data_IF_498032342937
#
_entry.id   IF_498032342937
#
_cell.length_a   1.000
_cell.length_b   1.000
_cell.length_c   1.000
_cell.angle_alpha   90.00
_cell.angle_beta   90.00
_cell.angle_gamma   90.00
#
_symmetry.space_group_name_H-M   'P 1'
#
loop_
_entity.id
_entity.type
_entity.pdbx_description
1 polymer ?
#
# COMPACT_ATOMS: atom_id res chain seq x y z
N UNK A 1 7.65 -25.45 -49.14
CA UNK A 1 7.91 -25.81 -47.69
C UNK A 1 8.89 -24.36 -47.35
N UNK A 2 8.17 -23.04 -46.86
CA UNK A 2 8.79 -21.87 -46.25
C UNK A 2 8.58 -21.94 -44.70
N UNK A 3 9.50 -22.33 -43.78
CA UNK A 3 8.90 -21.92 -42.35
C UNK A 3 8.71 -21.15 -41.95
N UNK A 4 8.32 -19.70 -42.24
CA UNK A 4 8.05 -18.50 -41.69
C UNK A 4 8.26 -19.00 -40.03
N UNK A 5 9.16 -18.10 -39.16
CA UNK A 5 9.80 -17.83 -38.45
C UNK A 5 8.88 -17.07 -37.52
N UNK A 6 8.11 -17.93 -36.43
CA UNK A 6 6.89 -17.36 -35.69
C UNK A 6 7.09 -16.75 -34.37
N UNK A 7 8.89 -16.62 -34.20
CA UNK A 7 9.36 -16.16 -33.14
C UNK A 7 9.83 -14.85 -33.11
N UNK A 8 9.65 -13.83 -34.38
CA UNK A 8 10.91 -12.87 -34.29
C UNK A 8 10.26 -11.27 -34.31
N UNK A 9 8.85 -11.62 -33.69
CA UNK A 9 8.61 -10.19 -33.26
C UNK A 9 8.77 -10.17 -31.27
N UNK A 10 9.74 -9.56 -31.34
CA UNK A 10 9.72 -8.63 -29.77
C UNK A 10 8.31 -8.67 -29.28
N UNK A 11 7.45 -9.06 -27.90
CA UNK A 11 6.22 -8.59 -27.70
C UNK A 11 6.42 -7.23 -27.59
N UNK A 12 5.37 -6.63 -28.10
CA UNK A 12 5.39 -4.97 -27.53
C UNK A 12 4.96 -5.05 -26.11
N UNK A 13 5.86 -4.87 -25.31
CA UNK A 13 5.59 -4.70 -24.04
C UNK A 13 4.75 -3.41 -23.80
N UNK A 14 3.98 -2.87 -24.68
CA UNK A 14 3.17 -2.31 -24.11
C UNK A 14 1.06 -2.57 -24.88
N UNK A 15 0.93 -2.99 -23.71
CA UNK A 15 -0.65 -3.49 -23.78
C UNK A 15 -1.78 -2.33 -23.26
N UNK A 16 -2.51 -2.13 -24.66
CA UNK A 16 -3.16 -0.76 -24.83
C UNK A 16 -4.50 -0.68 -23.70
N UNK A 17 -4.30 -1.80 -22.48
CA UNK A 17 -5.27 -1.41 -21.15
C UNK A 17 -6.03 -0.08 -20.95
N UNK A 18 -4.97 0.31 -20.79
CA UNK A 18 -5.54 1.79 -20.49
C UNK A 18 -6.30 2.41 -21.42
N UNK A 19 -6.06 2.54 -22.71
CA UNK A 19 -7.51 2.36 -23.62
C UNK A 19 -8.42 1.84 -23.57
N UNK A 20 -8.74 0.45 -23.31
CA UNK A 20 -9.87 -0.26 -23.25
C UNK A 20 -10.39 -0.04 -21.55
N UNK A 21 -9.63 0.36 -20.29
CA UNK A 21 -10.36 0.50 -19.22
C UNK A 21 -10.99 2.21 -19.79
N UNK A 22 -10.36 3.08 -20.57
CA UNK A 22 -10.82 4.38 -20.93
C UNK A 22 -12.52 4.51 -21.40
N UNK A 23 -12.46 3.11 -22.30
CA UNK A 23 -13.96 3.16 -22.45
C UNK A 23 -14.74 2.62 -21.63
N UNK A 24 -14.46 2.33 -21.10
CA UNK A 24 -15.50 1.71 -19.70
C UNK A 24 -15.60 2.29 -18.67
N UNK A 25 -14.91 3.68 -18.63
CA UNK A 25 -15.15 4.90 -17.64
C UNK A 25 -13.87 4.24 -16.18
N UNK A 26 -12.75 3.64 -16.73
CA UNK A 26 -11.55 3.43 -16.05
C UNK A 26 -10.24 4.49 -16.45
N UNK A 27 -9.72 5.72 -15.97
CA UNK A 27 -8.97 5.97 -16.36
C UNK A 27 -7.65 5.75 -15.04
N UNK A 28 -6.77 4.79 -15.85
CA UNK A 28 -5.69 3.94 -15.48
C UNK A 28 -4.52 4.56 -15.87
N UNK A 29 -3.25 4.98 -15.09
CA UNK A 29 -1.66 6.00 -15.60
C UNK A 29 -1.13 4.57 -15.22
N UNK A 30 -0.30 4.04 -16.35
CA UNK A 30 0.87 2.86 -16.17
C UNK A 30 1.69 3.23 -15.79
N UNK A 31 1.82 4.68 -15.60
CA UNK A 31 3.69 5.65 -15.09
C UNK A 31 3.62 5.77 -13.79
N UNK A 32 2.45 5.19 -12.98
CA UNK A 32 2.00 5.79 -11.37
C UNK A 32 2.34 4.48 -10.86
N UNK A 33 2.77 4.43 -9.55
CA UNK A 33 2.38 4.04 -8.19
C UNK A 33 2.16 4.36 -7.42
N UNK A 34 1.29 4.02 -6.34
CA UNK A 34 0.82 4.55 -5.22
C UNK A 34 1.90 4.23 -4.19
N UNK A 35 1.80 5.28 -3.35
CA UNK A 35 3.05 5.22 -1.86
C UNK A 35 2.18 5.73 -0.69
N UNK A 36 1.78 4.12 0.12
CA UNK A 36 1.05 4.79 1.28
C UNK A 36 1.73 4.52 2.58
N UNK A 37 2.23 5.38 3.62
CA UNK A 37 2.52 5.58 4.43
C UNK A 37 1.85 5.08 5.46
N UNK A 38 0.55 5.19 5.10
CA UNK A 38 -0.47 4.81 6.71
C UNK A 38 -0.92 3.35 6.41
N UNK A 39 -0.77 2.67 5.28
CA UNK A 39 -0.79 1.04 4.88
C UNK A 39 0.42 0.14 4.74
N UNK A 40 1.68 1.35 4.40
CA UNK A 40 2.97 0.51 4.17
C UNK A 40 3.41 -0.80 5.50
N UNK A 41 3.90 -1.70 4.50
CA UNK A 41 4.25 -2.88 5.70
C UNK A 41 5.89 -2.85 6.07
N UNK A 42 5.76 -2.90 7.41
CA UNK A 42 7.12 -3.61 7.92
C UNK A 42 7.43 -4.76 7.67
N UNK A 43 8.87 -5.12 7.37
CA UNK A 43 9.31 -6.34 7.13
C UNK A 43 10.13 -6.46 7.99
N UNK A 44 10.57 -7.59 8.81
CA UNK A 44 12.24 -7.58 9.93
C UNK A 44 12.67 -8.51 8.81
N UNK A 45 14.03 -7.41 8.81
CA UNK A 45 15.42 -8.22 8.13
C UNK A 45 15.93 -8.54 8.89
N UNK A 46 16.87 -10.21 8.78
CA UNK A 46 17.85 -10.22 9.88
C UNK A 46 18.97 -9.65 9.54
N UNK A 47 19.67 -8.93 10.68
CA UNK A 47 20.63 -8.09 10.52
C UNK A 47 20.63 -6.91 10.48
N UNK A 48 19.58 -6.63 9.46
CA UNK A 48 19.47 -5.05 9.34
C UNK A 48 18.08 -4.77 10.01
N UNK A 49 17.10 -4.99 10.87
CA UNK A 49 16.36 -4.77 11.57
C UNK A 49 14.94 -4.49 10.89
N UNK A 50 14.16 -4.06 11.42
CA UNK A 50 12.96 -3.52 11.06
C UNK A 50 13.25 -2.39 9.83
N UNK A 51 11.94 -2.42 8.76
CA UNK A 51 12.24 -1.89 7.60
C UNK A 51 10.65 -1.55 6.76
N UNK A 52 10.39 -0.59 6.62
CA UNK A 52 9.11 0.01 6.59
C UNK A 52 9.15 0.01 4.49
N UNK A 53 8.02 -0.67 4.11
CA UNK A 53 8.39 -0.38 2.81
C UNK A 53 6.77 -0.10 1.92
N UNK A 54 6.86 1.11 1.68
CA UNK A 54 5.41 2.11 0.95
C UNK A 54 4.69 1.77 0.04
N UNK A 55 5.70 0.92 -1.03
CA UNK A 55 5.11 0.59 -1.83
C UNK A 55 4.37 -1.06 -1.92
N UNK A 56 4.55 -1.50 -0.53
CA UNK A 56 3.61 -2.58 0.10
C UNK A 56 2.71 -2.16 0.77
N UNK A 57 1.52 -2.48 0.39
CA UNK A 57 0.69 -2.17 1.59
C UNK A 57 -0.30 -3.24 2.07
N UNK A 58 -0.68 -3.11 3.29
CA UNK A 58 -1.68 -3.75 3.89
C UNK A 58 -2.82 -3.36 3.97
N UNK A 59 -4.16 -3.15 3.39
CA UNK A 59 -5.37 -2.16 3.62
C UNK A 59 -6.02 -3.27 4.05
N UNK A 60 -6.74 -2.88 5.19
CA UNK A 60 -8.07 -3.24 5.85
C UNK A 60 -9.05 -3.32 5.18
N UNK A 61 -10.04 -3.89 5.20
CA UNK A 61 -11.71 -4.24 4.57
C UNK A 61 -12.38 -2.89 5.06
N UNK A 62 -12.57 -2.04 4.81
CA UNK A 62 -13.78 -0.68 5.18
C UNK A 62 -15.47 -1.40 4.58
N UNK A 63 -15.42 -1.80 3.76
CA UNK A 63 -16.03 -1.85 2.83
C UNK A 63 -17.31 -3.27 3.15
N UNK A 64 -17.79 -3.25 4.34
CA UNK A 64 -18.47 -4.60 4.72
C UNK A 64 -19.92 -4.52 4.30
N UNK A 65 -20.52 -3.64 3.54
CA UNK A 65 -21.87 -3.72 3.16
C UNK A 65 -21.92 -4.15 1.60
N UNK A 66 -20.60 -4.23 0.59
CA UNK A 66 -20.94 -5.27 -0.62
C UNK A 66 -20.50 -6.68 -0.33
N UNK A 67 -21.51 -7.15 -1.44
CA UNK A 67 -21.90 -8.54 -0.65
C UNK A 67 -20.58 -9.41 -1.43
N UNK A 68 -19.46 -9.24 -1.80
CA UNK A 68 -18.14 -9.46 -2.24
C UNK A 68 -17.22 -9.40 -1.11
N UNK A 69 -17.17 -7.78 -0.38
CA UNK A 69 -16.29 -7.66 0.62
C UNK A 69 -16.45 -7.93 1.84
N UNK A 70 -17.89 -8.22 2.06
CA UNK A 70 -18.44 -8.46 3.67
C UNK A 70 -17.22 -9.31 5.03
N UNK A 71 -16.87 -10.13 4.26
CA UNK A 71 -16.29 -11.33 5.04
C UNK A 71 -14.41 -11.43 4.85
N UNK A 72 -14.49 -10.62 3.97
CA UNK A 72 -12.73 -9.99 4.01
C UNK A 72 -12.58 -9.45 5.00
N UNK A 73 -10.75 -9.66 5.46
CA UNK A 73 -10.29 -8.77 6.33
C UNK A 73 -9.18 -7.65 5.97
N UNK A 74 -8.22 -8.06 5.07
CA UNK A 74 -7.58 -6.98 4.70
C UNK A 74 -7.17 -7.60 3.11
N UNK A 75 -6.32 -6.81 2.72
CA UNK A 75 -5.91 -7.00 1.18
C UNK A 75 -4.32 -6.21 1.29
N UNK A 76 -3.47 -7.22 0.46
CA UNK A 76 -2.05 -6.70 0.70
C UNK A 76 -2.11 -6.47 -0.85
N UNK A 77 -1.28 -5.50 -1.68
CA UNK A 77 -0.95 -4.85 -2.77
C UNK A 77 1.00 -4.76 -2.78
N UNK A 78 1.86 -5.02 -3.73
CA UNK A 78 2.90 -4.74 -4.32
C UNK A 78 2.83 -3.84 -5.24
N UNK A 79 3.15 -2.31 -5.33
CA UNK A 79 3.64 -1.99 -6.41
C UNK A 79 2.19 -1.29 -7.17
N UNK A 80 0.92 -1.56 -6.56
CA UNK A 80 -0.23 -1.22 -7.08
C UNK A 80 -0.05 0.33 -7.64
N UNK A 81 -1.15 -0.16 -8.98
CA UNK A 81 -1.40 1.92 -9.19
C UNK A 81 -3.13 2.40 -8.89
N UNK A 82 -3.47 2.83 -9.54
CA UNK A 82 -4.81 3.29 -9.05
C UNK A 82 -5.58 3.59 -10.21
N UNK A 83 -6.84 3.49 -10.36
CA UNK A 83 -7.77 3.48 -10.66
C UNK A 83 -9.19 4.42 -11.07
N UNK A 84 -8.96 5.53 -11.15
CA UNK A 84 -9.88 6.55 -11.28
C UNK A 84 -10.76 6.22 -12.23
N UNK A 85 -12.17 6.85 -11.10
CA UNK A 85 -13.63 6.35 -12.10
C UNK A 85 -13.96 8.11 -12.90
N UNK A 86 -14.14 7.66 -14.28
CA UNK A 86 -14.78 8.68 -15.01
C UNK A 86 -16.29 8.14 -15.12
N UNK A 87 -16.93 9.24 -15.34
CA UNK A 87 -18.41 9.01 -15.60
C UNK A 87 -18.63 8.71 -17.00
N UNK A 88 -19.03 7.82 -16.99
CA UNK A 88 -19.78 7.35 -18.48
C UNK A 88 -21.04 6.96 -18.28
N UNK A 89 -22.06 6.91 -19.39
CA UNK A 89 -23.63 7.00 -19.94
C UNK A 89 -23.35 5.24 -19.59
N UNK A 90 -24.56 4.95 -18.45
CA UNK A 90 -25.23 3.54 -18.61
C UNK A 90 -24.43 2.90 -17.71
N UNK A 91 -23.22 3.16 -17.62
CA UNK A 91 -22.01 2.42 -16.27
C UNK A 91 -22.20 2.90 -15.21
N UNK A 92 -22.94 2.01 -13.80
CA UNK A 92 -22.44 2.34 -12.81
C UNK A 92 -21.14 1.95 -11.85
N UNK A 93 -19.91 2.90 -11.44
CA UNK A 93 -18.71 2.36 -10.84
C UNK A 93 -19.02 2.23 -9.60
N UNK A 94 -18.33 2.17 -9.09
CA UNK A 94 -18.12 1.54 -7.28
C UNK A 94 -16.90 1.53 -7.25
N UNK A 95 -16.67 2.11 -5.95
CA UNK A 95 -15.14 1.54 -5.59
C UNK A 95 -14.89 0.76 -3.87
N UNK A 96 -14.45 -0.38 -4.34
CA UNK A 96 -14.49 -1.30 -3.26
C UNK A 96 -13.51 -1.68 -1.85
N UNK A 97 -12.27 -0.70 -3.05
CA UNK A 97 -11.12 -0.59 -2.14
C UNK A 97 -10.23 0.53 -2.65
N UNK A 98 -9.61 1.44 -1.27
CA UNK A 98 -8.64 2.71 -1.82
C UNK A 98 -8.02 2.54 -0.78
N UNK A 99 -7.00 3.69 -1.07
CA UNK A 99 -5.69 3.94 0.15
C UNK A 99 -6.10 4.61 0.90
N UNK A 100 -5.15 5.38 1.96
CA UNK A 100 -5.29 6.18 2.44
C UNK A 100 -5.49 7.20 2.18
N UNK A 101 -5.78 8.50 2.89
CA UNK A 101 -6.02 9.84 2.72
C UNK A 101 -4.33 10.46 2.39
N UNK A 102 -3.28 9.99 2.94
CA UNK A 102 -1.78 10.20 3.07
C UNK A 102 -0.94 9.62 2.17
N UNK A 103 -1.64 8.99 1.25
CA UNK A 103 -0.99 8.15 0.08
C UNK A 103 -0.65 9.53 -1.23
N UNK A 104 0.25 8.91 -1.36
CA UNK A 104 1.22 9.66 -2.27
C UNK A 104 1.13 8.99 -3.80
N UNK A 105 1.72 9.52 -5.19
CA UNK A 105 2.43 9.13 -6.44
C UNK A 105 3.70 9.27 -6.56
N UNK A 106 4.46 8.59 -7.18
CA UNK A 106 5.88 8.09 -7.58
C UNK A 106 5.75 6.91 -9.39
N UNK A 107 6.30 7.80 -9.73
CA UNK A 107 6.64 7.88 -11.14
C UNK A 107 7.40 6.67 -11.22
N UNK A 108 7.25 5.19 -12.40
CA UNK A 108 7.34 4.32 -12.11
C UNK A 108 8.73 3.72 -12.11
N UNK A 109 9.16 4.73 -13.42
CA UNK A 109 10.64 4.59 -14.01
C UNK A 109 11.74 4.90 -12.30
N UNK A 110 10.90 6.06 -11.81
CA UNK A 110 11.93 6.01 -10.32
C UNK A 110 11.55 4.98 -9.24
N UNK A 111 10.59 4.02 -9.92
CA UNK A 111 10.29 2.71 -8.84
C UNK A 111 11.80 2.05 -9.11
N UNK A 112 11.59 1.69 -10.68
CA UNK A 112 12.58 0.60 -11.25
C UNK A 112 13.94 0.91 -11.32
N UNK A 113 14.53 2.22 -11.01
CA UNK A 113 15.93 2.55 -10.56
C UNK A 113 16.40 2.45 -8.88
N UNK A 114 15.75 2.02 -8.32
CA UNK A 114 15.31 2.37 -6.95
C UNK A 114 15.61 0.81 -6.40
N UNK A 115 17.03 0.72 -6.21
CA UNK A 115 17.79 -1.02 -5.62
C UNK A 115 17.21 -1.07 -3.93
N UNK A 116 16.73 -0.20 -3.17
CA UNK A 116 16.38 -0.61 -1.80
C UNK A 116 14.87 -0.16 -1.76
N UNK A 117 14.27 -0.50 -1.91
CA UNK A 117 12.24 -0.17 -1.85
C UNK A 117 12.78 0.71 -0.03
N UNK A 118 13.64 0.18 0.58
CA UNK A 118 12.61 0.64 2.18
C UNK A 118 13.42 2.52 1.84
N UNK A 119 14.10 2.98 0.88
CA UNK A 119 14.53 4.58 0.90
C UNK A 119 13.07 5.10 0.27
N UNK A 120 12.01 4.40 -0.47
CA UNK A 120 10.53 5.21 -0.93
C UNK A 120 10.13 5.75 -0.17
N UNK A 121 10.94 6.70 1.06
CA UNK A 121 10.13 7.65 2.16
C UNK A 121 10.75 8.55 2.08
N UNK A 122 12.10 8.35 1.29
CA UNK A 122 13.02 9.60 0.93
C UNK A 122 12.01 10.43 -0.49
N UNK A 123 11.13 9.74 -1.18
CA UNK A 123 10.59 10.28 -2.34
C UNK A 123 9.12 10.29 -2.14
N UNK A 124 8.70 10.01 -1.16
CA UNK A 124 6.90 10.51 -0.69
C UNK A 124 7.05 11.76 -0.56
N UNK A 125 6.07 11.89 -1.05
CA UNK A 125 5.49 13.90 -1.42
C UNK A 125 3.82 13.44 -0.33
N UNK A 126 4.55 14.43 0.97
CA UNK A 126 3.96 14.85 2.03
C UNK A 126 2.84 15.73 1.19
N UNK A 127 3.06 16.52 0.62
CA UNK A 127 2.34 18.01 0.00
C UNK A 127 1.03 17.11 -0.61
N UNK A 128 1.48 16.83 -2.05
CA UNK A 128 0.34 16.10 -2.26
C UNK A 128 -0.19 15.04 -2.37
N UNK A 129 -0.98 14.92 -1.24
CA UNK A 129 -1.62 13.49 -0.88
C UNK A 129 -3.52 13.36 -0.82
N UNK A 130 -4.27 12.19 -1.31
CA UNK A 130 -4.90 12.03 -1.52
C UNK A 130 -5.39 10.34 -1.43
N UNK A 131 -6.39 9.96 -1.78
CA UNK A 131 -7.38 8.59 -1.65
C UNK A 131 -7.16 8.06 -3.09
N UNK A 132 -7.04 6.85 -3.46
CA UNK A 132 -6.56 6.63 -4.40
C UNK A 132 -7.35 5.15 -4.88
N UNK A 133 -8.32 4.80 -5.41
CA UNK A 133 -9.32 3.62 -5.67
C UNK A 133 -8.24 2.59 -6.25
N UNK A 134 -8.78 1.11 -5.51
CA UNK A 134 -7.30 0.22 -5.94
C UNK A 134 -8.01 -0.85 -6.59
N UNK A 135 -9.39 -1.08 -6.11
CA UNK A 135 -10.34 -2.24 -6.59
C UNK A 135 -11.77 -1.42 -6.76
N UNK A 136 -12.07 -1.41 -8.01
CA UNK A 136 -13.91 -0.93 -8.40
C UNK A 136 -14.23 -1.69 -9.43
N UNK A 137 -15.48 -2.06 -9.29
CA UNK A 137 -16.79 -2.70 -10.03
C UNK A 137 -17.55 -1.63 -10.80
N UNK A 138 -17.48 -2.21 -11.86
CA UNK A 138 -18.19 -1.19 -12.75
C UNK A 138 -19.81 -2.62 -12.88
N UNK A 139 -20.61 -1.64 -13.57
CA UNK A 139 -22.17 -2.20 -13.64
C UNK A 139 -22.81 -1.82 -14.47
N UNK A 140 -23.00 -1.94 -15.46
CA UNK A 140 -23.86 -1.80 -16.89
C UNK A 140 -23.78 -2.52 -18.44
N UNK A 141 -24.13 -1.63 -18.96
CA UNK A 141 -23.80 -1.82 -20.60
C UNK A 141 -22.72 -0.83 -21.22
N UNK A 142 -21.62 -2.05 -21.76
CA UNK A 142 -20.65 -1.72 -21.98
C UNK A 142 -20.36 -1.58 -23.26
N UNK A 143 -19.61 -0.30 -24.11
CA UNK A 143 -19.04 -0.03 -25.41
C UNK A 143 -17.68 -0.96 -25.55
N UNK A 144 -17.34 -1.83 -26.28
CA UNK A 144 -16.28 -2.00 -27.13
C UNK A 144 -15.16 -1.54 -27.04
N UNK A 145 -13.93 -1.29 -27.13
CA UNK A 145 -12.90 -0.50 -27.22
C UNK A 145 -12.36 -0.47 -28.44
N UNK A 146 -12.68 -1.80 -29.31
CA UNK A 146 -12.40 -1.86 -30.96
C UNK A 146 -13.55 -1.59 -31.49
N UNK A 147 -13.56 -1.09 -32.70
CA UNK A 147 -14.47 -1.26 -33.42
C UNK A 147 -14.30 -1.95 -34.65
N UNK A 148 -12.99 -2.68 -34.85
CA UNK A 148 -13.33 -4.10 -35.71
C UNK A 148 -12.66 -5.57 -35.00
N UNK A 149 -13.06 -6.27 -35.41
CA UNK A 149 -12.27 -7.82 -35.24
C UNK A 149 -10.62 -7.89 -34.98
N UNK A 150 -9.77 -8.43 -34.56
CA UNK A 150 -8.60 -8.58 -35.05
C UNK A 150 -8.53 -9.28 -36.15
N UNK A 151 -7.68 -8.66 -37.05
CA UNK A 151 -7.33 -9.34 -38.52
C UNK A 151 -7.09 -10.88 -38.25
N UNK A 152 -6.10 -11.49 -37.31
CA UNK A 152 -5.98 -12.72 -36.87
C UNK A 152 -5.80 -12.97 -35.63
N UNK A 153 -6.50 -13.92 -34.96
CA UNK A 153 -5.76 -13.99 -33.68
C UNK A 153 -5.22 -15.81 -33.98
N UNK A 154 -4.49 -16.57 -33.34
CA UNK A 154 -2.97 -17.46 -33.74
C UNK A 154 -4.49 -18.73 -33.73
N UNK A 155 -4.08 -18.82 -34.92
CA UNK A 155 -4.70 -20.12 -35.91
C UNK A 155 -6.48 -19.90 -36.81
N UNK A 156 -7.32 -18.74 -35.81
CA UNK A 156 -8.60 -19.00 -36.58
C UNK A 156 -8.87 -17.75 -37.09
N UNK A 157 -9.87 -17.64 -38.00
CA UNK A 157 -10.47 -16.00 -38.59
C UNK A 157 -11.82 -16.05 -37.61
N UNK A 158 -11.64 -14.57 -37.01
CA UNK A 158 -12.71 -14.07 -35.78
C UNK A 158 -13.40 -13.40 -36.82
N UNK A 159 -14.07 -13.15 -38.04
CA UNK A 159 -14.45 -12.69 -38.54
C UNK A 159 -16.54 -11.72 -38.58
N UNK A 160 -17.05 -12.46 -37.47
CA UNK A 160 -18.15 -12.44 -37.44
C UNK A 160 -18.94 -12.01 -35.88
N UNK A 161 -18.39 -12.13 -34.92
CA UNK A 161 -18.59 -11.83 -33.44
C UNK A 161 -18.62 -10.96 -32.55
N UNK A 162 -17.90 -9.99 -33.23
CA UNK A 162 -17.53 -8.49 -32.58
C UNK A 162 -18.67 -7.68 -32.44
N UNK A 163 -18.67 -8.00 -30.83
CA UNK A 163 -19.90 -6.89 -30.67
C UNK A 163 -19.35 -5.33 -30.09
N UNK A 164 -19.95 -4.49 -30.56
CA UNK A 164 -19.88 -2.80 -30.50
C UNK A 164 -20.12 -2.83 -29.47
N UNK A 165 -21.35 -3.44 -29.07
CA UNK A 165 -21.91 -2.57 -27.71
C UNK A 165 -22.35 -3.83 -27.12
N UNK A 166 -22.45 -4.64 -25.52
CA UNK A 166 -22.51 -5.57 -24.57
C UNK A 166 -24.24 -5.83 -24.96
N UNK A 167 -24.45 -6.76 -25.33
CA UNK A 167 -26.09 -7.32 -25.34
C UNK A 167 -26.79 -7.32 -24.44
N UNK A 168 -25.83 -7.14 -23.08
CA UNK A 168 -26.99 -7.07 -21.88
C UNK A 168 -26.33 -6.99 -21.14
N UNK A 169 -26.17 -5.96 -19.78
CA UNK A 169 -25.45 -5.71 -18.24
C UNK A 169 -24.48 -6.27 -18.26
N UNK A 170 -23.54 -6.50 -17.72
CA UNK A 170 -22.33 -6.77 -17.58
C UNK A 170 -21.92 -6.27 -15.92
N UNK A 171 -21.30 -7.21 -15.44
CA UNK A 171 -19.90 -6.45 -14.37
C UNK A 171 -18.55 -7.09 -14.34
N UNK A 172 -18.07 -5.71 -13.91
CA UNK A 172 -16.23 -5.81 -14.28
C UNK A 172 -16.02 -5.26 -12.77
N UNK A 173 -15.00 -6.27 -12.22
CA UNK A 173 -14.17 -6.20 -11.26
C UNK A 173 -12.77 -5.49 -11.68
N UNK A 174 -11.79 -4.62 -11.55
CA UNK A 174 -10.24 -4.13 -11.80
C UNK A 174 -10.00 -3.67 -10.88
N UNK A 175 -8.30 -4.55 -10.71
CA UNK A 175 -7.69 -4.53 -9.92
C UNK A 175 -6.40 -3.66 -9.95
N UNK A 176 -5.95 -2.93 -9.60
CA UNK A 176 -5.00 -1.90 -9.67
C UNK A 176 -3.06 -2.92 -9.66
N UNK A 177 -3.29 -4.18 -9.59
CA UNK A 177 -2.44 -4.71 -9.01
C UNK A 177 -1.86 -5.87 -9.72
N UNK A 178 -0.85 -6.25 -10.78
CA UNK A 178 -0.96 -7.62 -11.31
C UNK A 178 -0.15 -8.73 -10.69
N UNK A 179 0.30 -8.44 -9.27
CA UNK A 179 0.71 -9.44 -8.41
C UNK A 179 -0.79 -9.75 -7.07
N UNK A 180 -1.33 -9.28 -7.12
CA UNK A 180 -2.16 -9.18 -6.48
C UNK A 180 -2.73 -10.74 -5.86
N UNK A 181 -2.71 -11.39 -6.82
CA UNK A 181 -3.18 -13.44 -6.52
C UNK A 181 -1.36 -13.94 -6.38
N UNK A 182 -0.30 -12.94 -6.62
CA UNK A 182 1.03 -13.64 -6.39
C UNK A 182 0.89 -14.32 -4.95
N UNK A 183 1.42 -15.83 -4.60
CA UNK A 183 0.79 -16.38 -3.21
C UNK A 183 1.73 -15.90 -2.07
N UNK A 184 2.93 -15.03 -2.39
CA UNK A 184 3.62 -14.69 -1.36
C UNK A 184 2.90 -13.01 -0.47
N UNK A 185 1.42 -12.68 -1.23
CA UNK A 185 0.97 -11.62 -0.76
C UNK A 185 -0.38 -12.54 0.11
N UNK A 186 -1.08 -13.37 -0.13
CA UNK A 186 -1.64 -13.81 0.35
C UNK A 186 -1.97 -15.18 1.32
N UNK A 187 -0.67 -15.76 1.19
CA UNK A 187 -0.23 -17.07 2.14
C UNK A 187 1.20 -17.40 2.44
N UNK A 188 1.17 -17.98 3.63
CA UNK A 188 2.50 -17.95 4.11
C UNK A 188 2.24 -19.65 4.51
N UNK A 189 2.98 -20.36 4.05
CA UNK A 189 3.82 -21.92 4.29
C UNK A 189 4.36 -21.68 5.75
N UNK A 190 3.90 -22.61 7.02
CA UNK A 190 4.40 -22.77 8.00
C UNK A 190 4.81 -24.27 8.31
N UNK A 191 5.90 -24.67 8.55
CA UNK A 191 6.50 -26.23 8.96
C UNK A 191 6.08 -26.14 10.41
N UNK A 192 4.38 -27.26 10.42
CA UNK A 192 4.20 -27.69 11.57
C UNK A 192 5.05 -29.11 11.41
N UNK A 193 5.83 -29.35 12.54
CA UNK A 193 6.49 -30.50 12.79
C UNK A 193 7.13 -31.38 12.01
N UNK A 194 8.03 -30.07 10.79
CA UNK A 194 8.68 -30.87 9.81
C UNK A 194 8.67 -31.68 8.67
N UNK A 195 6.81 -32.24 8.28
CA UNK A 195 6.71 -33.17 8.04
C UNK A 195 5.31 -32.64 6.67
N UNK A 196 5.07 -31.77 7.03
CA UNK A 196 3.75 -31.23 5.80
C UNK A 196 3.90 -29.37 6.20
N UNK A 197 4.15 -28.31 5.25
CA UNK A 197 3.86 -27.35 5.36
C UNK A 197 2.31 -26.80 5.24
N UNK A 198 1.80 -26.31 6.42
CA UNK A 198 0.90 -25.78 6.69
C UNK A 198 0.44 -24.24 5.79
N UNK A 199 -0.36 -24.11 5.44
CA UNK A 199 -0.78 -22.89 4.47
C UNK A 199 -1.58 -22.06 5.18
N UNK A 200 -1.21 -20.92 6.01
CA UNK A 200 -2.07 -19.63 6.19
C UNK A 200 -1.94 -19.13 5.43
N UNK A 201 -3.85 -18.41 5.81
CA UNK A 201 -4.04 -16.90 5.05
C UNK A 201 -3.37 -15.90 5.81
N UNK A 202 -3.31 -15.18 4.80
CA UNK A 202 -2.20 -13.71 5.72
C UNK A 202 -3.11 -12.46 5.35
N UNK A 203 -3.82 -12.73 4.11
CA UNK A 203 -4.41 -11.18 2.90
C UNK A 203 -5.60 -12.12 3.01
N UNK A 204 -6.63 -11.58 3.04
CA UNK A 204 -7.96 -12.21 1.97
C UNK A 204 -7.93 -11.71 0.13
N UNK A 205 -7.17 -11.74 -0.52
CA UNK A 205 -6.68 -11.48 -1.69
C UNK A 205 -7.11 -12.61 -2.63
N UNK A 206 -6.78 -14.03 -2.28
CA UNK A 206 -7.18 -15.11 -2.44
C UNK A 206 -8.53 -15.52 -2.08
N UNK A 207 -9.35 -15.09 -1.12
CA UNK A 207 -10.10 -15.46 -0.24
C UNK A 207 -12.05 -14.39 -1.51
N UNK A 208 -11.15 -13.19 -1.87
CA UNK A 208 -11.81 -12.31 -2.39
C UNK A 208 -12.19 -12.90 -4.22
N UNK A 209 -11.04 -13.76 -4.64
CA UNK A 209 -11.29 -14.25 -6.28
C UNK A 209 -12.28 -15.28 -5.80
N UNK A 210 -12.29 -15.89 -4.40
CA UNK A 210 -13.38 -17.19 -4.28
C UNK A 210 -14.69 -15.89 -4.42
N UNK A 211 -15.18 -15.48 -3.77
CA UNK A 211 -15.98 -14.60 -3.51
C UNK A 211 -16.59 -14.00 -4.64
N UNK A 212 -15.87 -12.85 -5.68
CA UNK A 212 -16.14 -12.98 -6.98
C UNK A 212 -17.09 -13.90 -7.77
N UNK A 213 -16.28 -15.01 -7.85
CA UNK A 213 -16.67 -16.16 -8.26
C UNK A 213 -17.62 -16.61 -8.17
N UNK A 214 -18.01 -16.58 -7.03
CA UNK A 214 -19.32 -17.29 -6.46
C UNK A 214 -20.37 -16.17 -6.42
N UNK A 215 -19.82 -14.77 -6.38
CA UNK A 215 -20.98 -14.04 -6.72
C UNK A 215 -21.33 -13.63 -8.14
N UNK A 216 -20.61 -13.90 -9.14
CA UNK A 216 -20.69 -13.49 -10.81
C UNK A 216 -21.48 -15.14 -10.82
N UNK A 217 -21.25 -16.43 -10.09
CA UNK A 217 -22.11 -17.68 -10.56
C UNK A 217 -23.70 -17.37 -9.70
N UNK A 218 -23.80 -16.36 -9.10
CA UNK A 218 -25.33 -16.07 -8.69
C UNK A 218 -25.53 -17.24 -7.77
N UNK A 219 -24.48 -17.94 -6.68
CA UNK A 219 -24.79 -18.59 -5.73
C UNK A 219 -24.84 -17.58 -4.38
N UNK A 220 -24.69 -16.20 -4.64
CA UNK A 220 -24.98 -15.28 -3.12
C UNK A 220 -26.55 -14.84 -2.94
N UNK A 221 -27.79 -15.70 -3.83
CA UNK A 221 -28.81 -14.67 -3.08
C UNK A 221 -29.16 -14.41 -1.86
N UNK A 222 -28.58 -15.32 -0.80
CA UNK A 222 -29.08 -15.43 0.57
C UNK A 222 -28.37 -14.87 1.40
N UNK A 223 -27.00 -14.31 1.12
CA UNK A 223 -26.24 -13.37 2.35
C UNK A 223 -26.35 -11.83 2.13
N UNK A 224 -27.23 -10.97 1.14
CA UNK A 224 -27.59 -9.96 0.73
C UNK A 224 -28.53 -9.28 1.90
N UNK A 225 -29.36 -10.04 2.53
CA UNK A 225 -30.56 -10.18 3.22
C UNK A 225 -30.25 -9.78 4.88
N UNK A 226 -29.07 -9.82 5.06
CA UNK A 226 -28.79 -10.12 6.82
C UNK A 226 -28.03 -9.32 6.93
N UNK A 227 -27.76 -7.77 7.09
CA UNK A 227 -27.51 -7.19 7.21
C UNK A 227 -27.87 -6.69 8.76
N UNK A 228 -27.76 -7.04 9.78
CA UNK A 228 -28.18 -6.44 11.22
C UNK A 228 -26.74 -6.56 11.90
N UNK A 229 -26.30 -4.87 11.83
CA UNK A 229 -25.42 -4.35 12.94
C UNK A 229 -24.14 -5.17 13.72
N UNK A 230 -23.04 -4.78 13.30
CA UNK A 230 -21.75 -4.52 14.09
C UNK A 230 -21.84 -3.01 14.21
N UNK A 231 -21.50 -2.87 15.32
CA UNK A 231 -21.00 -1.18 15.62
C UNK A 231 -19.40 -1.46 15.66
N UNK A 232 -18.70 -0.77 14.19
CA UNK A 232 -17.24 -1.08 13.97
C UNK A 232 -16.79 -0.46 14.98
N UNK A 233 -16.12 -0.26 15.89
CA UNK A 233 -15.35 0.30 16.87
C UNK A 233 -14.64 1.19 16.35
N UNK A 234 -15.33 2.10 16.49
CA UNK A 234 -14.22 3.44 15.82
C UNK A 234 -13.37 3.81 17.27
N UNK A 235 -12.29 3.20 16.84
CA UNK A 235 -11.41 3.42 18.11
C UNK A 235 -10.00 4.39 17.35
N UNK A 236 -9.77 5.37 17.85
CA UNK A 236 -8.75 6.03 17.93
C UNK A 236 -8.23 6.53 16.20
N UNK A 237 -8.89 6.30 15.09
CA UNK A 237 -8.63 7.24 14.13
C UNK A 237 -7.37 8.42 13.95
N UNK A 238 -7.91 9.60 15.15
CA UNK A 238 -6.74 10.65 15.06
C UNK A 238 -5.35 10.49 15.63
N UNK A 239 -5.50 9.07 16.12
CA UNK A 239 -4.41 9.01 16.95
C UNK A 239 -3.18 7.93 16.38
N UNK A 240 -3.83 7.29 14.84
CA UNK A 240 -3.22 6.40 14.35
C UNK A 240 -2.61 7.31 13.02
N UNK A 241 -3.72 8.42 12.56
CA UNK A 241 -2.97 9.44 12.36
C UNK A 241 -1.83 10.35 12.19
N UNK A 242 -2.13 10.50 13.63
CA UNK A 242 -0.36 11.20 14.27
C UNK A 242 0.55 10.28 14.25
N UNK A 243 0.54 9.21 14.86
CA UNK A 243 1.76 8.35 14.97
C UNK A 243 2.06 7.96 13.36
N UNK A 244 0.91 7.90 12.69
CA UNK A 244 1.99 7.88 11.37
C UNK A 244 2.50 9.44 10.56
N UNK A 245 1.90 9.93 11.46
CA UNK A 245 2.67 11.26 10.49
C UNK A 245 4.23 11.37 11.10
N UNK A 246 3.79 11.34 12.45
CA UNK A 246 5.45 11.56 13.34
C UNK A 246 6.34 10.05 12.87
N UNK A 247 5.89 9.34 12.14
CA UNK A 247 6.45 8.10 11.84
C UNK A 247 7.08 8.35 10.75
N UNK A 248 6.11 9.27 9.47
CA UNK A 248 6.87 9.45 8.06
C UNK A 248 8.23 10.28 8.29
N UNK A 249 7.83 11.60 8.87
CA UNK A 249 8.50 12.58 9.37
C UNK A 249 10.48 12.32 9.83
N UNK A 250 10.25 11.00 10.98
CA UNK A 250 11.17 10.67 11.47
C UNK A 250 11.43 9.66 11.13
N UNK A 251 10.99 8.16 9.77
CA UNK A 251 11.29 6.84 8.91
C UNK A 251 12.36 8.11 7.72
N UNK A 252 11.85 9.23 7.15
CA UNK A 252 12.35 10.39 6.58
C UNK A 252 13.53 10.64 6.44
N UNK A 253 13.51 11.63 7.58
CA UNK A 253 15.10 11.86 8.37
C UNK A 253 16.11 10.33 8.61
N UNK A 254 15.43 9.72 9.32
CA UNK A 254 16.28 8.30 9.60
C UNK A 254 16.95 7.73 8.36
N UNK A 255 15.91 7.68 7.25
CA UNK A 255 16.31 7.29 6.16
C UNK A 255 17.38 8.55 4.97
N UNK A 256 17.71 9.46 5.53
CA UNK A 256 18.60 10.48 5.03
C UNK A 256 20.11 10.10 5.81
N UNK A 257 20.11 10.24 6.95
CA UNK A 257 21.24 9.45 7.77
C UNK A 257 21.79 8.32 7.75
N UNK A 258 20.87 7.10 7.18
CA UNK A 258 21.46 6.22 7.13
C UNK A 258 22.36 6.09 4.96
N UNK A 259 21.48 6.72 4.60
CA UNK A 259 22.34 7.20 2.98
C UNK A 259 23.51 7.93 3.70
N UNK A 260 23.47 8.86 4.53
CA UNK A 260 24.90 9.81 4.34
C UNK A 260 25.65 8.59 5.08
N UNK A 261 25.72 7.96 6.12
CA UNK A 261 26.45 7.16 6.46
C UNK A 261 27.01 5.76 5.63
N UNK A 262 25.93 5.73 4.88
CA UNK A 262 26.68 4.94 3.44
C UNK A 262 27.95 5.30 2.63
N UNK A 263 27.57 6.30 2.01
CA UNK A 263 28.59 7.44 1.91
C UNK A 263 30.12 7.32 2.43
N UNK A 264 29.89 7.37 4.23
CA UNK A 264 30.87 8.29 4.59
C UNK A 264 31.52 6.59 4.43
N UNK A 265 30.94 4.90 4.63
CA UNK A 265 31.25 4.36 4.71
C UNK A 265 32.21 3.53 3.16
N UNK A 266 31.50 4.56 2.22
CA UNK A 266 32.05 4.45 1.02
C UNK A 266 33.53 5.07 0.88
N UNK A 267 33.51 6.15 1.47
CA UNK A 267 34.84 7.16 1.44
C UNK A 267 35.97 6.49 2.60
N UNK A 268 35.64 5.78 3.64
CA UNK A 268 36.61 4.99 4.27
C UNK A 268 37.21 3.49 3.76
N UNK A 269 36.07 3.36 2.78
CA UNK A 269 36.64 2.10 2.32
C UNK A 269 37.75 2.33 1.42
N UNK A 270 37.04 3.87 -0.09
CA UNK A 270 38.12 3.82 -0.44
C UNK A 270 39.60 4.57 -0.29
N UNK A 271 39.62 5.29 0.41
CA UNK A 271 40.56 5.59 1.69
C UNK A 271 41.43 4.08 1.72
N UNK A 272 40.94 3.36 2.58
CA UNK A 272 41.43 1.99 3.32
C UNK A 272 42.23 1.06 1.90
N UNK A 273 41.77 0.90 0.98
CA UNK A 273 41.63 -0.11 -0.01
C UNK A 273 42.25 0.62 -1.13
N UNK A 274 42.44 1.95 -1.78
CA UNK A 274 42.58 2.52 -2.80
C UNK A 274 43.72 3.33 -2.36
N UNK A 275 44.38 3.72 -1.24
CA UNK A 275 45.75 4.22 -0.60
C UNK A 275 47.04 2.85 -1.51
N UNK A 276 47.45 3.21 -2.54
CA UNK A 276 48.95 2.45 -2.56
C UNK A 276 50.11 2.88 -2.29
N UNK A 277 50.06 4.46 -1.79
CA UNK A 277 51.29 5.54 -1.83
C UNK A 277 51.97 5.39 -0.09
N UNK A 278 53.13 4.96 0.04
CA UNK A 278 53.37 4.98 1.07
C UNK A 278 54.16 6.88 1.64
N UNK A 279 54.02 7.28 1.08
CA UNK A 279 54.28 8.88 0.90
C UNK A 279 53.20 9.22 1.94
N UNK A 280 52.01 8.88 1.80
CA UNK A 280 50.39 9.73 2.11
C UNK A 280 49.83 8.84 3.42
N UNK A 281 50.76 8.07 3.86
CA UNK A 281 49.52 7.20 4.63
C UNK A 281 49.66 7.93 6.39
N UNK A 282 50.34 9.07 6.35
CA UNK A 282 50.24 9.81 7.58
C UNK A 282 48.92 11.06 7.62
N UNK A 283 48.59 11.29 6.37
CA UNK A 283 47.31 12.43 6.51
C UNK A 283 46.29 11.08 6.11
N UNK A 284 46.09 10.04 5.20
CA UNK A 284 44.91 9.38 5.40
C UNK A 284 44.67 8.33 7.10
N UNK A 285 45.45 8.33 8.16
CA UNK A 285 45.49 8.19 9.05
C UNK A 285 44.43 9.27 10.10
N UNK A 286 44.54 10.14 9.53
CA UNK A 286 43.59 11.46 10.52
C UNK A 286 42.69 11.30 10.01
N UNK A 287 42.84 11.37 8.23
CA UNK A 287 41.16 11.68 7.56
C UNK A 287 40.53 10.49 8.24
N UNK A 288 40.93 9.22 8.35
CA UNK A 288 40.09 7.82 8.46
C UNK A 288 39.43 8.39 10.23
N UNK A 289 40.44 8.52 11.27
CA UNK A 289 39.80 9.11 12.36
C UNK A 289 38.95 10.00 12.41
N UNK A 290 38.81 10.97 11.74
CA UNK A 290 37.95 11.87 11.35
C UNK A 290 36.40 11.26 10.72
N UNK A 291 36.83 10.45 9.60
CA UNK A 291 35.21 9.58 8.77
C UNK A 291 35.17 8.34 10.27
N UNK A 292 35.68 8.16 10.71
CA UNK A 292 34.93 7.59 12.11
C UNK A 292 34.14 7.61 13.10
N UNK A 293 34.68 8.68 13.88
CA UNK A 293 33.97 10.23 14.62
C UNK A 293 33.30 10.35 13.74
N UNK A 294 32.76 10.31 12.80
CA UNK A 294 31.72 11.28 12.03
C UNK A 294 30.51 9.62 11.45
N UNK A 295 30.84 8.96 10.92
CA UNK A 295 29.73 7.01 11.17
C UNK A 295 29.94 7.09 12.64
N UNK A 296 30.56 7.44 13.59
CA UNK A 296 30.06 7.69 15.37
C UNK A 296 28.57 8.63 15.87
N UNK A 297 29.35 9.85 15.29
CA UNK A 297 28.32 10.72 15.60
C UNK A 297 26.56 10.06 14.29
N UNK A 298 26.80 10.00 12.73
CA UNK A 298 25.96 9.92 12.35
C UNK A 298 25.11 8.37 13.38
N UNK A 299 25.57 7.11 13.62
CA UNK A 299 24.82 6.27 14.33
C UNK A 299 24.10 6.66 16.11
N UNK A 300 24.73 7.26 16.40
CA UNK A 300 24.42 8.50 17.69
C UNK A 300 22.96 9.20 17.37
N UNK A 301 23.14 9.96 16.35
CA UNK A 301 22.14 10.84 15.81
C UNK A 301 20.72 9.86 15.24
N UNK A 302 20.75 8.65 14.58
CA UNK A 302 20.32 7.60 14.36
C UNK A 302 19.11 7.59 16.04
N UNK A 303 20.07 6.62 16.69
CA UNK A 303 19.53 6.44 17.77
C UNK A 303 18.68 7.22 19.22
N UNK A 304 19.35 8.75 19.04
CA UNK A 304 18.34 10.03 19.22
C UNK A 304 17.05 10.20 19.01
N UNK A 305 17.26 9.91 17.07
CA UNK A 305 16.09 10.25 16.62
C UNK A 305 14.83 9.21 16.77
N UNK A 306 15.08 7.81 16.67
CA UNK A 306 14.29 7.15 17.14
C UNK A 306 14.01 7.58 18.51
N UNK A 307 14.79 7.58 19.44
CA UNK A 307 14.15 7.97 20.57
C UNK A 307 13.24 9.03 21.19
N UNK A 308 13.69 9.75 20.21
CA UNK A 308 12.52 11.21 20.15
C UNK A 308 11.18 10.95 19.78
N UNK A 309 11.34 10.36 18.47
CA UNK A 309 9.77 9.34 17.86
C UNK A 309 9.30 8.86 19.04
N UNK A 310 9.90 8.20 19.91
CA UNK A 310 9.22 7.24 20.74
C UNK A 310 8.65 7.82 21.85
N UNK A 311 8.96 8.63 22.35
CA UNK A 311 8.93 10.04 23.55
C UNK A 311 8.11 11.43 22.56
N UNK A 312 7.70 11.54 22.18
CA UNK A 312 7.12 12.04 21.16
C UNK A 312 5.36 11.47 21.02
N UNK A 313 5.48 10.24 20.45
CA UNK A 313 4.47 9.32 20.80
C UNK A 313 3.49 9.09 21.89
N UNK A 314 4.91 9.21 23.09
CA UNK A 314 4.11 8.28 24.44
C UNK A 314 3.87 10.01 25.59
N UNK A 315 4.37 11.38 25.27
CA UNK A 315 3.53 12.42 25.52
C UNK A 315 2.17 12.64 24.78
N UNK A 316 1.99 12.28 23.39
CA UNK A 316 0.61 12.43 23.24
C UNK A 316 -0.47 11.45 23.64
N UNK A 317 0.23 9.98 23.81
CA UNK A 317 -0.65 9.03 24.38
C UNK A 317 -0.74 9.51 25.77
N UNK A 318 -0.20 9.90 26.47
CA UNK A 318 -0.15 10.15 28.10
C UNK A 318 -1.10 11.25 28.43
N UNK A 319 -0.81 12.21 27.45
CA UNK A 319 -1.79 13.68 27.45
C UNK A 319 -3.60 13.01 27.33
N UNK A 320 -3.62 11.73 26.36
CA UNK A 320 -4.51 11.54 26.17
C UNK A 320 -5.19 10.41 27.08
N UNK A 321 -4.52 9.99 27.38
CA UNK A 321 -4.91 8.62 28.59
C UNK A 321 -4.93 9.70 30.27
N UNK A 322 -4.19 10.94 30.40
CA UNK A 322 -4.55 11.71 31.08
C UNK A 322 -5.89 12.71 31.33
N UNK A 323 -6.11 13.23 29.98
CA UNK A 323 -7.81 13.63 29.84
C UNK A 323 -8.74 12.69 30.07
N UNK A 324 -8.66 11.71 29.50
CA UNK A 324 -9.92 10.75 29.72
C UNK A 324 -10.30 9.83 31.07
N UNK A 325 -8.57 9.94 31.59
CA UNK A 325 -8.60 9.29 33.04
C UNK A 325 -9.32 9.84 34.10
N UNK A 326 -9.16 11.52 33.72
CA UNK A 326 -9.63 12.30 35.04
C UNK A 326 -10.83 12.95 34.10
N UNK A 327 -11.63 12.74 32.74
CA UNK A 327 -12.49 13.46 32.91
C UNK A 327 -13.67 13.08 33.72
N UNK A 328 -13.87 11.44 33.99
CA UNK A 328 -14.78 10.56 34.08
C UNK A 328 -15.29 11.45 35.86
N UNK A 329 -13.93 11.03 36.59
CA UNK A 329 -14.22 11.17 37.75
C UNK A 329 -14.49 12.60 38.29
N UNK A 330 -14.10 13.81 37.29
CA UNK A 330 -14.34 15.01 37.33
C UNK A 330 -16.10 15.29 37.33
N UNK A 331 -15.94 14.65 36.27
CA UNK A 331 -17.54 15.11 35.80
C UNK A 331 -18.78 14.53 36.77
N UNK A 332 -18.26 13.56 37.30
CA UNK A 332 -19.17 12.42 38.30
C UNK A 332 -19.19 13.61 39.94
N UNK A 333 -18.11 14.16 39.88
CA UNK A 333 -17.93 15.34 41.13
C UNK A 333 -18.68 15.94 40.93
N UNK A 334 -18.77 16.93 39.57
CA UNK A 334 -19.61 18.20 39.32
C UNK A 334 -21.13 18.00 39.33
N UNK A 335 -21.06 16.71 38.63
CA UNK A 335 -22.77 16.11 38.97
C UNK A 335 -23.25 16.03 39.95
N UNK A 336 -22.33 15.69 40.97
CA UNK A 336 -22.88 15.31 42.47
C UNK A 336 -23.31 17.01 43.06
N UNK A 337 -22.57 17.45 43.22
CA UNK A 337 -22.13 19.04 43.56
C UNK A 337 -23.39 19.70 42.74
N UNK A 338 -23.66 19.51 41.46
CA UNK A 338 -24.87 20.24 41.27
C UNK A 338 -26.32 19.49 41.49
N UNK A 339 -26.32 18.13 41.97
CA UNK A 339 -27.35 18.04 42.49
C UNK A 339 -27.49 18.16 43.95
N UNK A 340 -26.28 18.44 44.39
CA UNK A 340 -26.64 18.82 46.19
C UNK A 340 -26.94 20.48 46.09
N UNK A 341 -26.52 21.30 45.26
CA UNK A 341 -26.90 22.66 45.14
C UNK A 341 -28.47 22.88 45.15
N UNK A 342 -29.34 21.89 43.83
CA UNK A 342 -30.14 21.90 43.55
C UNK A 342 -31.39 21.54 44.68
N UNK A 343 -30.81 20.72 45.66
CA UNK A 343 -31.84 19.94 46.71
C UNK A 343 -31.47 20.93 47.18
N UNK A 344 -30.47 21.96 47.94
CA UNK A 344 -30.46 22.87 48.67
C UNK A 344 -31.30 24.12 48.30
N UNK A 345 -31.68 24.32 47.18
CA UNK A 345 -32.71 24.88 46.62
C UNK A 345 -34.56 24.93 46.91
N UNK A 346 -34.46 23.42 47.32
CA UNK A 346 -35.97 23.22 47.67
C UNK A 346 -36.10 22.82 49.08
#
# INVERSE_FOLDING_TARGET
>A
MESENLYSENPVMNTNLSEVLKVWGIDYNDEKVVLDPYYATDVEIKKEGKKTFLSRLKIPNNNKNDGIMKNLKSFNFGSAGYLELAKQEGVEAEILLKSSKKASLLDLNKLLEINDLSSLITYYDDENTKEYPLIVKLKGEFNSAFVEPPSRIIGKKWTNDHKIHSSKEAEIIAVSDVDFLYEGFWAKRTYENGLKPVIHSVASNGDFVVSVIDYFSGRDFLNALKSKKKKDLRVLSKISDYINEIGTVYKKKEKMLEISLLELRKKMNEIMYGGKDVNNLSNDLDTLKLLDSEIFKAKREISILREDMLNKVNIMLNKIIWINTLAMPLFMLFLYFGLFLLKRKK
#
